data_IF_715194152237
#
_entry.id   IF_715194152237
#
_cell.length_a   1.000
_cell.length_b   1.000
_cell.length_c   1.000
_cell.angle_alpha   90.00
_cell.angle_beta   90.00
_cell.angle_gamma   90.00
#
_symmetry.space_group_name_H-M   'P 1'
#
loop_
_entity.id
_entity.type
_entity.pdbx_description
1 polymer ?
#
# COMPACT_ATOMS: atom_id res chain seq x y z
N UNK A 1 -3.51 3.55 -5.19
CA UNK A 1 -4.60 3.16 -4.28
C UNK A 1 -5.46 1.67 -5.35
N UNK A 2 -5.41 0.63 -5.03
CA UNK A 2 -6.31 -0.13 -5.66
C UNK A 2 -7.55 -0.31 -6.06
N UNK A 3 -8.11 -0.21 -7.40
CA UNK A 3 -9.37 0.10 -7.79
C UNK A 3 -9.98 -0.84 -8.47
N UNK A 4 -11.28 -1.39 -8.42
CA UNK A 4 -11.64 -2.48 -9.47
C UNK A 4 -11.52 -2.42 -10.85
N UNK A 5 -11.53 -3.45 -11.14
CA UNK A 5 -10.77 -3.61 -12.85
C UNK A 5 -9.29 -3.47 -13.52
N UNK A 6 -8.70 -4.09 -12.37
CA UNK A 6 -6.97 -4.09 -12.13
C UNK A 6 -6.79 -2.76 -12.08
N UNK A 7 -7.01 -1.92 -11.97
CA UNK A 7 -6.42 -0.09 -12.00
C UNK A 7 -5.63 0.22 -10.73
N UNK A 8 -5.23 1.04 -10.67
CA UNK A 8 -4.72 2.00 -9.49
C UNK A 8 -4.65 3.04 -9.74
N UNK A 9 -5.17 4.00 -8.10
CA UNK A 9 -5.15 5.51 -8.62
C UNK A 9 -3.94 6.09 -7.93
N UNK A 10 -3.24 7.16 -7.89
CA UNK A 10 -2.59 7.74 -7.11
C UNK A 10 -3.25 8.45 -6.09
N UNK A 11 -2.62 8.30 -4.62
CA UNK A 11 -3.61 9.00 -3.33
C UNK A 11 -3.31 10.35 -3.63
N UNK A 12 -2.87 10.91 -4.62
CA UNK A 12 -2.89 12.52 -4.23
C UNK A 12 -3.73 12.81 -5.83
N UNK A 13 -4.55 11.94 -6.70
CA UNK A 13 -5.94 11.86 -7.49
C UNK A 13 -7.24 11.50 -7.01
N UNK A 14 -7.05 10.95 -5.29
CA UNK A 14 -8.23 10.16 -4.51
C UNK A 14 -9.38 11.71 -4.45
N UNK A 15 -10.56 10.88 -5.37
CA UNK A 15 -11.38 12.14 -4.55
C UNK A 15 -12.72 11.26 -3.85
N UNK A 16 -13.82 12.16 -3.23
CA UNK A 16 -14.80 11.51 -2.90
C UNK A 16 -15.82 11.09 -3.82
N UNK A 17 -16.86 9.65 -3.77
CA UNK A 17 -17.13 8.94 -4.79
C UNK A 17 -16.52 7.95 -5.36
N UNK A 18 -14.66 7.82 -5.35
CA UNK A 18 -14.24 7.36 -6.11
C UNK A 18 -14.53 5.53 -5.39
N UNK A 19 -14.20 4.81 -6.33
CA UNK A 19 -14.49 3.42 -6.08
C UNK A 19 -13.00 2.78 -5.61
N UNK A 20 -12.67 2.27 -4.74
CA UNK A 20 -11.43 1.54 -4.01
C UNK A 20 -11.18 0.24 -4.11
N UNK A 21 -10.41 -0.80 -3.68
CA UNK A 21 -10.55 -2.08 -3.22
C UNK A 21 -10.05 -1.76 -1.63
N UNK A 22 -11.11 -2.47 -1.00
CA UNK A 22 -10.70 -2.73 0.62
C UNK A 22 -10.15 -4.79 0.27
N UNK A 23 -8.74 -5.19 0.71
CA UNK A 23 -8.65 -6.51 0.41
C UNK A 23 -8.75 -6.60 2.46
N UNK A 24 -8.82 -7.86 2.42
CA UNK A 24 -8.40 -8.69 3.82
C UNK A 24 -7.26 -9.53 3.63
N UNK A 25 -6.81 -10.11 5.21
CA UNK A 25 -5.58 -10.92 4.82
C UNK A 25 -5.85 -12.15 4.26
N UNK A 26 -7.00 -12.52 4.29
CA UNK A 26 -7.41 -13.55 3.15
C UNK A 26 -7.38 -13.67 2.16
N UNK A 27 -6.79 -12.06 1.55
CA UNK A 27 -7.08 -12.12 -0.11
C UNK A 27 -8.58 -11.89 -0.17
N UNK A 28 -9.21 -11.58 0.55
CA UNK A 28 -10.85 -11.06 -0.21
C UNK A 28 -11.15 -9.82 -0.27
N UNK A 29 -11.25 -9.51 -1.56
CA UNK A 29 -11.74 -8.22 -1.79
C UNK A 29 -12.49 -7.66 -2.13
N UNK A 30 -13.45 -6.74 -1.72
CA UNK A 30 -14.74 -5.96 -2.14
C UNK A 30 -14.29 -4.45 -2.39
N UNK A 31 -15.10 -3.85 -3.23
CA UNK A 31 -15.40 -2.44 -3.64
C UNK A 31 -15.72 -1.31 -2.30
N UNK A 32 -15.25 -0.56 -2.38
CA UNK A 32 -15.69 0.66 -0.97
C UNK A 32 -15.99 1.64 -1.90
N UNK A 33 -16.74 2.71 -1.49
CA UNK A 33 -16.83 4.46 -1.56
C UNK A 33 -15.55 5.12 -1.41
N UNK A 34 -14.75 5.64 -1.45
CA UNK A 34 -14.15 6.90 -0.59
C UNK A 34 -15.10 8.00 -0.60
N UNK A 35 -15.39 8.61 0.80
CA UNK A 35 -16.36 9.62 1.15
C UNK A 35 -15.98 10.91 1.21
N UNK A 36 -14.51 10.69 1.99
CA UNK A 36 -13.49 11.97 2.19
C UNK A 36 -12.06 11.73 1.98
N UNK A 37 -11.42 12.95 1.23
CA UNK A 37 -10.05 12.46 0.93
C UNK A 37 -9.36 13.72 2.03
N UNK A 38 -8.10 13.74 2.78
CA UNK A 38 -7.86 14.88 3.78
C UNK A 38 -6.45 14.57 3.80
N UNK A 39 -5.71 15.80 3.17
CA UNK A 39 -4.20 15.57 3.38
C UNK A 39 -3.41 16.72 4.66
N UNK A 40 -2.69 15.67 5.69
CA UNK A 40 -1.62 15.97 5.96
C UNK A 40 -0.71 16.36 6.79
N UNK A 41 -0.17 17.26 7.35
CA UNK A 41 1.57 16.93 7.02
C UNK A 41 1.97 16.11 8.73
N UNK A 42 2.63 15.34 8.25
CA UNK A 42 3.05 14.36 9.32
C UNK A 42 4.71 13.65 8.70
N UNK A 43 5.42 13.54 10.00
CA UNK A 43 7.09 13.11 9.69
C UNK A 43 6.64 11.47 8.89
N UNK A 44 7.43 11.13 7.74
CA UNK A 44 7.39 9.95 7.17
C UNK A 44 8.09 9.24 7.77
N UNK A 45 8.21 7.54 7.99
CA UNK A 45 8.98 6.40 8.02
C UNK A 45 9.16 6.02 6.70
N UNK A 46 10.57 5.27 6.30
CA UNK A 46 10.82 4.24 5.39
C UNK A 46 10.72 3.11 5.81
N UNK A 47 9.73 2.32 5.89
CA UNK A 47 10.17 0.41 5.95
C UNK A 47 10.38 -0.39 4.80
N UNK A 48 11.46 -1.13 5.09
CA UNK A 48 12.22 -1.76 3.97
C UNK A 48 11.76 -3.12 4.33
N UNK A 49 11.09 -4.17 3.47
CA UNK A 49 10.96 -5.62 3.79
C UNK A 49 11.54 -6.64 2.82
N UNK A 50 12.02 -7.74 3.52
CA UNK A 50 12.66 -8.37 2.38
C UNK A 50 11.94 -9.77 2.11
N UNK A 51 11.83 -10.30 0.72
CA UNK A 51 11.05 -11.49 0.53
C UNK A 51 11.84 -11.87 -0.70
N UNK A 52 11.99 -13.32 -0.79
CA UNK A 52 12.63 -13.76 -1.92
C UNK A 52 13.87 -13.50 -2.05
N UNK A 53 15.08 -12.74 -1.74
CA UNK A 53 16.14 -12.39 -2.02
C UNK A 53 16.03 -11.30 -2.54
N UNK A 54 14.18 -10.39 -2.88
CA UNK A 54 14.07 -9.47 -3.33
C UNK A 54 13.92 -7.92 -1.84
N UNK A 55 14.48 -6.79 -1.95
CA UNK A 55 13.78 -5.36 -0.99
C UNK A 55 12.79 -4.94 -1.36
N UNK A 56 11.63 -4.80 -0.99
CA UNK A 56 10.51 -3.72 -1.34
C UNK A 56 10.71 -2.64 0.08
N UNK A 57 9.95 -1.29 -0.36
CA UNK A 57 10.16 -0.24 0.02
C UNK A 57 9.21 0.62 0.00
N UNK A 58 8.85 0.93 1.18
CA UNK A 58 7.22 1.94 0.94
C UNK A 58 7.32 2.84 2.36
N UNK A 59 7.35 4.55 1.99
CA UNK A 59 6.99 5.54 2.68
C UNK A 59 5.87 5.66 3.20
N UNK A 60 5.91 5.78 4.43
CA UNK A 60 4.34 5.79 5.19
C UNK A 60 4.64 7.13 6.15
N UNK A 61 2.93 7.40 6.79
CA UNK A 61 3.32 8.42 7.45
C UNK A 61 3.11 8.13 8.75
N UNK A 62 3.99 8.76 9.44
CA UNK A 62 4.87 8.22 10.90
C UNK A 62 3.30 8.57 12.37
N UNK A 63 2.52 7.43 12.42
CA UNK A 63 1.33 8.17 13.45
C UNK A 63 0.39 6.47 13.86
N UNK A 64 0.29 6.30 14.90
CA UNK A 64 -0.44 5.17 15.33
C UNK A 64 -1.86 4.34 14.51
N UNK A 65 -2.31 5.26 13.52
CA UNK A 65 -3.49 5.01 12.77
C UNK A 65 -2.91 4.70 11.74
N UNK A 66 -1.40 4.56 11.40
CA UNK A 66 -1.32 4.00 10.06
C UNK A 66 -1.07 2.29 10.38
N UNK A 67 -1.52 1.48 10.19
CA UNK A 67 -1.13 0.24 10.56
C UNK A 67 -1.23 -0.65 9.06
N UNK A 68 0.22 -1.96 9.14
CA UNK A 68 0.41 -2.62 8.64
C UNK A 68 -0.12 -4.06 8.56
N UNK A 69 -0.61 -5.07 7.98
CA UNK A 69 -0.93 -6.01 8.19
C UNK A 69 0.17 -7.15 8.80
N UNK A 70 -0.02 -7.69 9.57
CA UNK A 70 0.90 -9.33 10.15
C UNK A 70 0.14 -10.52 10.26
N UNK A 71 0.96 -11.49 10.35
CA UNK A 71 0.56 -12.49 10.32
C UNK A 71 -0.60 -12.82 11.62
N UNK A 72 -0.27 -11.50 12.32
CA UNK A 72 -1.03 -12.20 13.88
C UNK A 72 -2.41 -11.00 13.85
N UNK A 73 -2.66 -9.81 13.01
CA UNK A 73 -3.21 -9.06 12.54
C UNK A 73 -2.82 -7.92 11.37
N UNK A 74 -2.92 -6.76 12.65
CA UNK A 74 -2.25 -5.68 12.05
C UNK A 74 -1.63 -4.46 13.28
N UNK A 75 -0.24 -4.22 12.73
CA UNK A 75 0.43 -3.72 13.86
C UNK A 75 0.59 -1.64 13.60
N UNK A 76 0.69 -1.06 14.58
CA UNK A 76 1.23 0.47 14.30
C UNK A 76 2.44 0.34 13.36
N UNK A 77 2.36 1.43 12.22
CA UNK A 77 3.95 1.59 12.17
C UNK A 77 4.76 2.73 13.15
N UNK A 78 4.78 2.84 14.10
CA UNK A 78 4.83 3.40 15.18
C UNK A 78 5.78 2.14 16.28
N UNK A 79 4.99 1.11 15.76
CA UNK A 79 5.54 -0.11 16.96
C UNK A 79 6.14 -1.19 15.89
N UNK A 80 6.38 -1.02 15.17
CA UNK A 80 7.25 -1.94 14.23
C UNK A 80 8.47 -2.04 14.62
N UNK A 81 9.17 -3.03 14.85
CA UNK A 81 10.78 -3.53 14.74
C UNK A 81 11.67 -4.19 14.03
N UNK A 82 12.70 -4.49 13.93
CA UNK A 82 13.26 -5.18 12.79
C UNK A 82 13.39 -6.61 13.29
N UNK A 83 12.35 -7.54 11.82
CA UNK A 83 12.04 -8.95 12.31
C UNK A 83 10.84 -9.21 12.48
N UNK A 84 9.78 -7.79 12.15
CA UNK A 84 8.32 -8.28 12.06
C UNK A 84 8.01 -8.45 11.18
N UNK A 85 7.46 -9.54 10.72
CA UNK A 85 6.55 -10.04 9.27
C UNK A 85 5.39 -9.12 9.17
N UNK A 86 5.29 -8.69 7.56
CA UNK A 86 4.37 -8.19 7.27
C UNK A 86 3.60 -8.46 6.25
N UNK A 87 2.52 -8.46 5.71
CA UNK A 87 2.02 -8.61 4.04
C UNK A 87 2.31 -8.30 3.53
N UNK A 88 2.96 -8.61 1.82
CA UNK A 88 3.05 -8.02 1.06
C UNK A 88 2.18 -8.77 -0.19
N UNK A 89 1.62 -7.48 -1.63
CA UNK A 89 1.14 -7.65 -2.40
C UNK A 89 2.15 -7.76 -3.79
N UNK A 90 2.51 -8.83 -4.31
CA UNK A 90 4.13 -8.78 -5.11
C UNK A 90 3.20 -9.28 -6.60
N UNK A 91 3.53 -7.93 -7.24
CA UNK A 91 2.85 -7.62 -8.75
C UNK A 91 4.13 -7.65 -9.29
N UNK A 92 4.10 -8.73 -10.49
CA UNK A 92 5.30 -8.28 -11.53
C UNK A 92 4.41 -7.03 -12.64
N UNK A 93 5.70 -6.29 -13.05
CA UNK A 93 5.61 -4.68 -14.04
C UNK A 93 5.25 -3.84 -12.90
N UNK A 94 5.50 -2.81 -13.21
CA UNK A 94 5.01 -1.56 -13.28
C UNK A 94 3.72 -0.88 -13.33
N UNK A 95 2.90 0.00 -12.91
CA UNK A 95 2.18 1.12 -13.10
C UNK A 95 2.22 2.28 -13.42
N UNK A 96 1.89 2.30 -14.64
CA UNK A 96 1.91 4.17 -15.06
C UNK A 96 0.29 4.46 -15.11
N UNK A 97 0.47 5.54 -14.84
CA UNK A 97 -1.53 6.24 -14.73
C UNK A 97 -2.51 5.28 -14.30
N UNK A 98 -2.15 4.46 -13.82
CA UNK A 98 -2.81 3.62 -12.83
C UNK A 98 -3.06 2.53 -13.82
N UNK A 99 -2.06 2.04 -15.27
CA UNK A 99 -2.46 0.62 -15.73
C UNK A 99 -1.29 0.29 -15.50
N UNK A 100 -1.70 -1.21 -15.68
CA UNK A 100 -0.42 -2.03 -15.35
C UNK A 100 0.41 -2.42 -16.55
N UNK A 101 1.98 -1.88 -16.75
CA UNK A 101 2.70 -2.20 -17.69
C UNK A 101 3.69 -3.05 -17.18
N UNK A 102 3.59 -4.03 -18.00
CA UNK A 102 4.13 -5.36 -17.53
C UNK A 102 5.97 -5.26 -17.91
N UNK A 103 6.26 -4.88 -18.67
CA UNK A 103 7.58 -4.44 -18.66
C UNK A 103 8.37 -3.41 -18.05
N UNK A 104 7.73 -2.69 -17.35
CA UNK A 104 8.23 -1.53 -16.41
C UNK A 104 8.73 -1.93 -15.15
N UNK A 105 9.88 -1.45 -14.71
CA UNK A 105 10.08 -1.60 -13.60
C UNK A 105 11.18 -0.27 -12.99
N UNK A 106 10.53 0.03 -11.60
CA UNK A 106 11.15 0.87 -10.92
C UNK A 106 12.36 0.98 -10.18
N UNK A 107 12.82 1.95 -10.62
CA UNK A 107 14.51 1.85 -10.04
C UNK A 107 14.54 2.83 -8.83
N UNK A 108 14.49 2.47 -7.95
CA UNK A 108 14.84 3.02 -6.84
C UNK A 108 16.50 3.13 -6.30
N UNK A 109 16.74 4.62 -6.48
CA UNK A 109 18.37 4.61 -5.90
C UNK A 109 18.36 4.83 -5.05
#
# INVERSE_FOLDING_TARGET
MLAPGNKTHYLSELKAGEEVLIVDREGRARSATVCRVKIEWRPMILIEAEHEGRRFKVILQNAETIRVVTPEGSKAVTDLEEGDEVLLYVQEGGRHFGMLVEEERVIEA
#
